data_IF_302493153096
#
_entry.id   IF_302493153096
#
_cell.length_a   1.000
_cell.length_b   1.000
_cell.length_c   1.000
_cell.angle_alpha   90.00
_cell.angle_beta   90.00
_cell.angle_gamma   90.00
#
_symmetry.space_group_name_H-M   'P 1'
#
loop_
_entity.id
_entity.type
_entity.pdbx_description
1 polymer ?
#
# COMPACT_ATOMS: atom_id res chain seq x y z
N UNK A 1 -18.59 61.25 -67.34
CA UNK A 1 -17.41 60.29 -67.88
C UNK A 1 -16.80 59.47 -66.44
N UNK A 2 -17.10 58.73 -66.02
CA UNK A 2 -17.03 57.09 -66.42
C UNK A 2 -15.72 56.70 -65.70
N UNK A 3 -16.00 55.83 -65.17
CA UNK A 3 -15.52 54.79 -65.21
C UNK A 3 -13.93 53.58 -64.82
N UNK A 4 -13.88 52.72 -63.53
CA UNK A 4 -13.63 51.78 -63.89
C UNK A 4 -12.68 51.61 -62.37
N UNK A 5 -13.73 50.32 -61.45
CA UNK A 5 -13.51 49.20 -61.35
C UNK A 5 -11.92 48.76 -61.25
N UNK A 6 -12.00 48.19 -60.04
CA UNK A 6 -11.06 46.78 -59.50
C UNK A 6 -11.78 46.21 -58.18
N UNK A 7 -12.97 45.62 -58.71
CA UNK A 7 -13.52 44.54 -57.28
C UNK A 7 -12.37 44.05 -56.73
N UNK A 8 -11.51 44.17 -56.20
CA UNK A 8 -10.41 43.20 -55.53
C UNK A 8 -11.54 41.90 -55.31
N UNK A 9 -11.33 40.77 -55.78
CA UNK A 9 -11.62 39.44 -55.54
C UNK A 9 -11.15 38.95 -54.47
N UNK A 10 -11.87 39.48 -53.08
CA UNK A 10 -11.31 38.75 -52.15
C UNK A 10 -11.70 37.10 -52.30
N UNK A 11 -11.06 36.33 -52.45
CA UNK A 11 -10.82 34.97 -52.75
C UNK A 11 -11.13 34.77 -51.84
N UNK A 12 -12.89 34.03 -51.23
CA UNK A 12 -13.00 33.79 -49.93
C UNK A 12 -11.82 32.32 -49.62
N UNK A 13 -10.70 32.30 -48.50
CA UNK A 13 -9.87 31.53 -48.07
C UNK A 13 -11.09 31.01 -47.37
N UNK A 14 -11.94 29.62 -47.49
CA UNK A 14 -12.08 28.88 -47.05
C UNK A 14 -11.12 28.11 -45.84
N UNK A 15 -10.34 29.23 -45.06
CA UNK A 15 -9.72 29.21 -44.01
C UNK A 15 -11.05 28.27 -43.03
N UNK A 16 -11.18 27.07 -42.60
CA UNK A 16 -11.63 26.58 -42.58
C UNK A 16 -10.63 25.69 -41.19
N UNK A 17 -9.72 26.86 -40.81
CA UNK A 17 -9.18 26.40 -39.43
C UNK A 17 -10.06 26.60 -38.18
N UNK A 18 -9.50 25.98 -37.44
CA UNK A 18 -10.58 25.80 -36.26
C UNK A 18 -10.85 27.26 -35.59
N UNK A 19 -12.19 27.80 -35.41
CA UNK A 19 -12.27 29.17 -34.69
C UNK A 19 -11.82 28.62 -33.14
N UNK A 20 -11.90 29.74 -32.47
CA UNK A 20 -11.34 29.66 -31.23
C UNK A 20 -12.28 29.37 -30.44
N UNK A 21 -13.99 29.09 -30.84
CA UNK A 21 -15.05 28.83 -29.76
C UNK A 21 -14.87 27.24 -30.15
N UNK A 22 -14.47 26.67 -31.01
CA UNK A 22 -14.57 25.05 -31.40
C UNK A 22 -13.55 24.19 -30.38
N UNK A 23 -12.62 25.10 -30.39
CA UNK A 23 -11.48 24.57 -29.70
C UNK A 23 -11.60 24.71 -28.40
N UNK A 24 -12.31 25.84 -27.68
CA UNK A 24 -12.55 26.16 -26.66
C UNK A 24 -13.48 25.22 -26.20
N UNK A 25 -14.66 24.63 -26.61
CA UNK A 25 -15.98 23.72 -26.63
C UNK A 25 -14.88 21.97 -26.87
N UNK A 26 -14.16 21.69 -27.52
CA UNK A 26 -12.93 20.59 -27.50
C UNK A 26 -12.38 20.38 -26.16
N UNK A 27 -12.42 21.35 -25.31
CA UNK A 27 -11.06 21.68 -24.39
C UNK A 27 -12.18 21.34 -23.11
N UNK A 28 -13.45 22.53 -23.09
CA UNK A 28 -14.54 21.74 -21.88
C UNK A 28 -14.89 20.50 -22.01
N UNK A 29 -15.22 19.90 -23.23
CA UNK A 29 -15.41 18.49 -23.36
C UNK A 29 -14.21 17.77 -22.74
N UNK A 30 -12.83 17.60 -23.10
CA UNK A 30 -12.11 17.29 -22.55
C UNK A 30 -11.66 17.16 -20.75
N UNK A 31 -12.46 18.52 -20.65
CA UNK A 31 -12.02 18.41 -18.94
C UNK A 31 -13.06 18.11 -18.58
N UNK A 32 -14.49 17.81 -18.84
CA UNK A 32 -15.19 17.21 -18.16
C UNK A 32 -15.55 15.38 -18.35
N UNK A 33 -14.86 15.24 -19.52
CA UNK A 33 -14.07 13.67 -19.55
C UNK A 33 -13.40 13.73 -18.14
N UNK A 34 -12.40 13.78 -18.11
CA UNK A 34 -11.30 13.84 -17.34
C UNK A 34 -11.44 14.12 -15.92
N UNK A 35 -12.69 15.23 -15.68
CA UNK A 35 -12.95 15.11 -14.09
C UNK A 35 -13.99 14.18 -13.95
N UNK A 36 -14.50 13.41 -15.10
CA UNK A 36 -15.43 12.23 -14.76
C UNK A 36 -14.98 10.62 -14.59
N UNK A 37 -13.73 10.35 -15.06
CA UNK A 37 -12.83 9.45 -14.74
C UNK A 37 -11.94 9.62 -13.72
N UNK A 38 -11.71 10.62 -13.08
CA UNK A 38 -11.60 11.05 -11.98
C UNK A 38 -11.02 9.90 -10.66
N UNK A 39 -12.23 10.34 -10.70
CA UNK A 39 -12.77 9.48 -8.89
C UNK A 39 -12.37 7.92 -9.00
N UNK A 40 -12.41 7.11 -10.62
CA UNK A 40 -12.25 5.96 -10.52
C UNK A 40 -10.43 5.64 -10.69
N UNK A 41 -10.26 6.43 -11.05
CA UNK A 41 -8.22 6.25 -10.94
C UNK A 41 -8.17 6.58 -9.90
N UNK A 42 -8.48 7.53 -8.59
CA UNK A 42 -8.27 7.59 -7.21
C UNK A 42 -8.52 6.09 -6.63
N UNK A 43 -9.79 5.50 -6.67
CA UNK A 43 -10.13 4.28 -5.80
C UNK A 43 -9.18 3.26 -6.66
N UNK A 44 -8.76 3.25 -7.66
CA UNK A 44 -7.83 2.31 -8.10
C UNK A 44 -6.87 2.19 -7.84
N UNK A 45 -5.92 3.44 -7.46
CA UNK A 45 -4.82 3.67 -6.90
C UNK A 45 -5.12 3.34 -5.30
N UNK A 46 -5.98 3.64 -4.63
CA UNK A 46 -5.79 3.35 -3.22
C UNK A 46 -6.26 1.78 -3.16
N UNK A 47 -6.87 1.27 -3.87
CA UNK A 47 -6.91 -0.33 -4.02
C UNK A 47 -5.14 -0.91 -4.05
N UNK A 48 -4.84 -0.52 -4.71
CA UNK A 48 -3.53 -0.99 -4.92
C UNK A 48 -2.27 -0.63 -4.01
N UNK A 49 -2.33 0.38 -3.23
CA UNK A 49 -1.75 0.72 -1.73
C UNK A 49 -2.10 -0.31 -1.02
N UNK A 50 -4.03 -0.85 -0.57
CA UNK A 50 -3.83 -1.22 0.07
C UNK A 50 -3.43 -2.99 -0.34
N UNK A 51 -3.65 -3.53 -1.35
CA UNK A 51 -3.56 -4.62 -1.38
C UNK A 51 -1.38 -4.61 -0.98
N UNK A 52 -1.31 -4.06 -1.72
CA UNK A 52 0.50 -4.14 -1.37
C UNK A 52 0.66 -4.15 0.22
N UNK A 53 0.39 -3.39 1.20
CA UNK A 53 0.17 -3.50 2.64
C UNK A 53 0.14 -5.06 2.91
N UNK A 54 -1.55 -5.80 2.50
CA UNK A 54 -1.34 -7.14 2.75
C UNK A 54 -0.47 -7.88 2.21
N UNK A 55 0.11 -7.28 0.99
CA UNK A 55 0.93 -8.15 0.40
C UNK A 55 2.72 -8.70 1.10
N UNK A 56 3.15 -6.69 1.55
CA UNK A 56 3.94 -7.04 2.62
C UNK A 56 3.68 -7.69 3.69
N UNK A 57 2.68 -7.54 4.30
CA UNK A 57 2.17 -8.24 5.71
C UNK A 57 2.16 -9.80 5.39
N UNK A 58 1.69 -10.58 4.31
CA UNK A 58 2.02 -11.93 3.98
C UNK A 58 3.28 -12.34 4.02
N UNK A 59 4.48 -11.73 3.35
CA UNK A 59 5.59 -11.78 2.78
C UNK A 59 6.40 -11.48 4.14
N UNK A 60 6.09 -11.34 4.97
CA UNK A 60 6.69 -10.99 6.44
C UNK A 60 6.36 -12.76 6.95
N UNK A 61 5.01 -12.92 7.24
CA UNK A 61 4.45 -14.23 7.61
C UNK A 61 5.19 -15.12 7.48
N UNK A 62 5.29 -15.35 5.86
CA UNK A 62 5.64 -16.56 5.67
C UNK A 62 7.35 -16.54 5.77
N UNK A 63 8.03 -15.02 6.26
CA UNK A 63 9.09 -15.35 6.45
C UNK A 63 9.60 -15.90 7.66
N UNK A 64 8.88 -15.20 8.56
CA UNK A 64 8.95 -15.76 9.77
C UNK A 64 8.29 -17.32 9.75
N UNK A 65 7.34 -17.79 9.07
CA UNK A 65 7.10 -18.93 9.09
C UNK A 65 8.17 -20.16 8.76
N UNK A 66 9.03 -19.64 7.79
CA UNK A 66 10.16 -20.68 7.06
C UNK A 66 11.41 -20.01 7.80
N UNK A 67 11.36 -19.02 8.51
CA UNK A 67 12.63 -18.82 9.45
C UNK A 67 12.54 -19.80 11.03
N UNK A 68 11.13 -20.09 11.38
CA UNK A 68 10.73 -21.62 12.54
C UNK A 68 10.93 -22.52 11.77
N UNK A 69 10.48 -22.63 10.98
CA UNK A 69 10.77 -24.12 9.87
C UNK A 69 12.20 -24.86 10.00
N UNK A 70 12.75 -23.62 9.33
CA UNK A 70 14.43 -23.68 9.49
C UNK A 70 15.23 -24.02 10.30
N UNK A 71 14.84 -23.68 11.53
CA UNK A 71 15.58 -23.48 12.73
C UNK A 71 16.28 -21.80 12.93
N UNK A 72 16.21 -21.09 12.27
CA UNK A 72 16.77 -20.19 12.18
C UNK A 72 16.43 -19.26 12.83
N UNK A 73 14.77 -18.97 13.79
CA UNK A 73 14.09 -18.53 14.41
C UNK A 73 13.76 -19.36 15.63
N UNK A 74 13.62 -18.91 16.96
CA UNK A 74 13.72 -20.41 17.83
C UNK A 74 12.24 -19.81 18.51
N UNK A 75 11.00 -20.61 17.72
CA UNK A 75 9.39 -20.22 18.36
C UNK A 75 9.51 -19.67 19.81
N UNK A 76 8.77 -19.16 20.28
CA UNK A 76 8.32 -18.51 21.71
C UNK A 76 8.35 -20.18 22.56
N UNK A 77 8.26 -20.20 23.33
CA UNK A 77 7.55 -20.94 24.63
C UNK A 77 6.44 -21.99 24.59
N UNK A 78 6.37 -22.80 24.39
CA UNK A 78 4.63 -23.47 24.45
C UNK A 78 3.98 -22.66 25.97
N UNK A 79 3.19 -22.32 26.11
CA UNK A 79 2.46 -22.12 27.87
C UNK A 79 1.12 -23.15 27.22
N UNK A 80 1.87 -23.60 28.28
CA UNK A 80 1.18 -25.36 28.30
C UNK A 80 -0.35 -25.36 28.53
N UNK A 81 -1.17 -24.27 28.84
CA UNK A 81 -2.38 -24.10 29.49
C UNK A 81 -3.56 -23.17 29.25
N UNK A 82 -2.97 -21.73 28.25
CA UNK A 82 -3.87 -21.15 27.28
C UNK A 82 -4.36 -21.64 25.80
N UNK A 83 -5.55 -21.20 25.79
CA UNK A 83 -5.87 -21.72 24.39
C UNK A 83 -5.57 -20.17 23.40
N UNK A 84 -5.43 -20.68 22.12
CA UNK A 84 -4.70 -19.31 21.25
C UNK A 84 -5.89 -18.76 21.00
N UNK A 85 -7.21 -18.77 21.75
CA UNK A 85 -8.18 -17.39 21.92
C UNK A 85 -8.69 -16.85 22.87
N UNK A 86 -7.42 -16.66 23.52
CA UNK A 86 -7.24 -16.20 24.90
C UNK A 86 -5.88 -15.22 24.83
N UNK A 87 -5.38 -15.24 23.58
CA UNK A 87 -3.91 -14.45 23.28
C UNK A 87 -4.38 -13.38 22.47
N UNK A 88 -4.72 -12.21 23.60
CA UNK A 88 -4.87 -10.70 22.84
C UNK A 88 -3.94 -10.36 21.90
N UNK A 89 -4.23 -9.63 21.00
CA UNK A 89 -3.20 -8.89 19.82
C UNK A 89 -2.36 -8.20 21.18
N UNK A 90 -1.47 -7.79 20.45
CA UNK A 90 -0.58 -6.31 21.20
C UNK A 90 -1.36 -5.21 21.06
N UNK A 91 -1.53 -4.76 22.24
CA UNK A 91 -2.06 -3.03 22.23
C UNK A 91 -0.89 -3.04 20.89
N UNK A 92 -2.31 -1.91 20.52
CA UNK A 92 -1.87 -0.94 19.24
C UNK A 92 -0.76 0.14 19.95
N UNK A 93 0.60 0.20 19.64
CA UNK A 93 1.94 0.94 20.25
C UNK A 93 2.64 0.41 20.19
N UNK A 94 3.87 1.73 20.87
CA UNK A 94 5.65 1.44 20.05
C UNK A 94 5.91 0.33 20.71
N UNK A 95 6.53 -0.29 19.47
CA UNK A 95 6.99 -1.60 19.36
C UNK A 95 8.38 -0.93 19.57
N UNK A 96 9.59 -2.28 20.52
CA UNK A 96 10.86 -1.84 20.82
C UNK A 96 11.84 -2.83 19.77
N UNK A 97 12.22 -2.43 18.87
CA UNK A 97 12.82 -3.33 18.36
C UNK A 97 13.79 -2.90 18.13
N UNK A 98 16.10 -3.54 18.82
CA UNK A 98 16.51 -3.15 18.63
C UNK A 98 17.45 -3.67 17.49
N UNK A 99 16.96 -4.94 17.29
CA UNK A 99 17.76 -5.12 16.18
C UNK A 99 16.76 -6.03 14.83
N UNK A 100 16.56 -5.84 13.02
CA UNK A 100 15.77 -6.47 12.14
C UNK A 100 15.87 -7.80 12.66
N UNK A 101 15.31 -8.23 12.00
CA UNK A 101 14.66 -9.97 11.97
C UNK A 101 14.79 -10.43 13.46
N UNK A 102 14.64 -9.93 14.58
CA UNK A 102 14.53 -10.54 15.74
C UNK A 102 13.50 -10.66 16.78
N UNK A 103 13.60 -10.95 17.73
CA UNK A 103 12.07 -10.60 18.89
C UNK A 103 12.40 -9.28 19.54
N UNK A 104 11.83 -8.12 19.55
CA UNK A 104 11.25 -7.10 20.11
C UNK A 104 11.47 -7.13 21.91
N UNK A 105 11.91 -6.38 22.17
CA UNK A 105 12.04 -6.51 23.73
C UNK A 105 10.98 -5.54 24.21
N UNK A 106 9.86 -5.05 23.39
CA UNK A 106 8.37 -4.72 24.06
C UNK A 106 7.97 -4.80 22.44
N UNK A 107 6.00 -5.74 23.03
CA UNK A 107 5.96 -6.17 24.27
C UNK A 107 6.07 -7.30 23.97
N UNK A 108 7.02 -8.24 25.35
CA UNK A 108 7.01 -8.94 25.43
C UNK A 108 6.18 -9.22 26.80
N UNK A 109 5.13 -11.06 26.62
CA UNK A 109 4.63 -11.24 28.04
C UNK A 109 4.51 -12.84 27.89
N UNK A 110 4.63 -13.30 29.09
CA UNK A 110 4.69 -14.86 28.64
C UNK A 110 3.97 -15.62 27.62
N UNK A 111 2.86 -15.07 27.59
CA UNK A 111 2.27 -15.82 26.26
C UNK A 111 2.17 -16.00 24.28
N UNK A 112 2.93 -14.56 24.50
CA UNK A 112 3.49 -13.98 23.05
C UNK A 112 4.49 -13.12 23.25
N UNK A 113 5.29 -13.24 21.71
CA UNK A 113 6.38 -12.20 21.66
C UNK A 113 6.13 -11.63 20.63
N UNK A 114 6.43 -10.40 19.88
CA UNK A 114 6.56 -9.61 18.61
C UNK A 114 8.14 -9.97 17.76
N UNK A 115 8.16 -10.74 16.32
CA UNK A 115 9.48 -10.59 15.56
C UNK A 115 8.79 -9.31 14.56
N UNK A 116 10.25 -8.40 15.17
CA UNK A 116 10.03 -7.90 13.68
C UNK A 116 10.94 -8.20 12.25
N UNK A 117 10.26 -8.05 10.92
CA UNK A 117 10.76 -8.20 9.83
C UNK A 117 10.82 -7.14 9.07
N UNK A 118 12.66 -7.39 8.66
CA UNK A 118 13.16 -6.02 7.80
C UNK A 118 12.76 -6.50 6.72
N UNK A 119 12.20 -5.16 6.28
CA UNK A 119 11.45 -5.33 4.74
C UNK A 119 12.11 -4.15 3.65
N UNK A 120 13.02 -3.99 4.27
CA UNK A 120 13.89 -2.89 3.60
C UNK A 120 15.09 -3.16 3.26
N UNK A 121 15.94 -4.08 4.11
CA UNK A 121 17.43 -4.37 4.34
C UNK A 121 18.01 -3.65 4.74
N UNK A 122 17.61 -2.64 5.68
CA UNK A 122 18.55 -1.89 6.33
C UNK A 122 19.44 -2.04 7.65
N UNK A 123 18.75 -3.40 7.92
CA UNK A 123 19.26 -3.64 9.47
C UNK A 123 18.34 -3.56 10.58
N UNK A 124 17.61 -2.77 10.05
CA UNK A 124 16.72 -2.20 12.00
C UNK A 124 15.00 -2.05 11.89
N UNK A 125 14.55 -1.79 12.36
CA UNK A 125 13.10 -2.02 12.56
C UNK A 125 12.62 -1.14 13.03
N UNK A 126 12.30 0.11 12.24
CA UNK A 126 11.79 1.87 12.10
C UNK A 126 9.93 1.90 12.07
N UNK A 127 9.09 2.60 13.43
CA UNK A 127 7.85 3.07 13.08
C UNK A 127 7.45 3.51 11.86
N UNK A 128 8.34 4.27 10.97
CA UNK A 128 8.18 5.30 10.36
C UNK A 128 8.66 4.31 8.74
N UNK A 129 8.62 3.54 9.10
CA UNK A 129 9.21 2.48 7.56
C UNK A 129 8.03 1.37 8.00
N UNK A 130 7.00 1.53 6.50
CA UNK A 130 5.70 1.19 6.01
C UNK A 130 6.26 -0.33 5.74
N UNK A 131 7.63 -0.68 5.24
CA UNK A 131 8.20 -2.14 5.22
C UNK A 131 8.60 -3.07 6.11
N UNK A 132 8.62 -2.45 7.24
CA UNK A 132 8.60 -3.39 8.56
C UNK A 132 7.76 -4.07 9.09
N UNK A 133 7.57 -4.94 9.27
CA UNK A 133 6.61 -5.53 9.59
C UNK A 133 6.83 -6.17 10.72
N UNK A 134 5.56 -6.26 11.70
CA UNK A 134 5.54 -7.10 13.02
C UNK A 134 4.79 -8.28 12.93
N UNK A 135 5.52 -9.23 13.39
CA UNK A 135 4.76 -10.75 13.17
C UNK A 135 3.94 -10.63 14.94
N UNK A 136 3.08 -11.25 15.44
CA UNK A 136 2.87 -11.72 16.52
C UNK A 136 3.19 -13.30 16.71
N UNK A 137 4.21 -13.83 17.29
CA UNK A 137 4.71 -14.91 17.87
C UNK A 137 3.87 -16.12 18.86
N UNK A 138 3.26 -16.63 18.72
CA UNK A 138 2.48 -17.21 20.35
C UNK A 138 2.73 -18.66 19.86
N UNK A 139 3.25 -19.05 20.89
CA UNK A 139 3.51 -20.71 21.07
C UNK A 139 2.28 -21.33 22.00
N UNK A 140 1.73 -23.14 21.69
CA UNK A 140 0.91 -23.69 21.51
C UNK A 140 1.13 -25.40 21.92
N UNK A 141 0.96 -24.92 23.23
CA UNK A 141 0.74 -26.89 23.33
C UNK A 141 -0.68 -27.20 23.09
N UNK A 142 -0.98 -27.94 22.20
CA UNK A 142 -2.37 -29.40 23.10
C UNK A 142 -2.31 -30.02 24.27
N UNK A 143 -2.41 -29.47 25.32
CA UNK A 143 -3.00 -30.63 25.97
C UNK A 143 -3.49 -31.76 25.38
N UNK A 144 -3.89 -32.77 25.41
CA UNK A 144 -4.72 -34.16 24.57
C UNK A 144 -5.98 -33.73 25.66
N UNK A 145 -6.99 -33.18 25.36
CA UNK A 145 -7.94 -33.49 26.83
C UNK A 145 -8.66 -35.25 26.12
N UNK A 146 -8.23 -36.41 27.17
CA UNK A 146 -8.89 -37.37 27.31
C UNK A 146 -10.39 -37.06 27.74
#
# INVERSE_FOLDING_TARGET
MSQHSQQQLSTQSSQSGFTIIESLLALMVVAALLVAISPVLVLATANRVQAKRVELATNAAKAYIDGVRSGTIVPPPLNVTTPLTNIDAPSAGRFSCPTANNYCTFPRTSFYQVLCVDGNGDGKCTPEQFKDMIVQASGYQRTNVT
#
